data_IF_757936728717
#
_entry.id   IF_757936728717
#
_cell.length_a   1.000
_cell.length_b   1.000
_cell.length_c   1.000
_cell.angle_alpha   90.00
_cell.angle_beta   90.00
_cell.angle_gamma   90.00
#
_symmetry.space_group_name_H-M   'P 1'
#
loop_
_entity.id
_entity.type
_entity.pdbx_description
1 polymer ?
#
# COMPACT_ATOMS: atom_id res chain seq x y z
N UNK A 1 -28.66 -1.81 2.01
CA UNK A 1 -28.00 -0.84 2.97
C UNK A 1 -26.35 -0.62 2.86
N UNK A 2 -25.96 0.12 2.50
CA UNK A 2 -24.56 0.05 2.82
C UNK A 2 -23.77 0.74 3.96
N UNK A 3 -23.30 -0.60 4.74
CA UNK A 3 -23.04 -0.77 5.99
C UNK A 3 -21.32 0.58 6.09
N UNK A 4 -21.88 1.89 6.34
CA UNK A 4 -20.44 2.61 6.91
C UNK A 4 -19.73 1.59 7.78
N UNK A 5 -18.39 1.94 7.78
CA UNK A 5 -17.22 1.30 7.97
C UNK A 5 -17.23 1.34 9.50
N UNK A 6 -17.17 0.32 10.21
CA UNK A 6 -16.61 0.04 11.58
C UNK A 6 -15.47 0.18 11.62
N UNK A 7 -14.59 1.27 12.58
CA UNK A 7 -12.91 0.99 12.18
C UNK A 7 -12.54 0.39 12.66
N UNK A 8 -11.84 -0.16 11.56
CA UNK A 8 -11.23 -1.62 11.81
C UNK A 8 -10.16 -1.74 13.05
N UNK A 9 -10.83 -2.69 14.41
CA UNK A 9 -9.91 -2.95 15.26
C UNK A 9 -9.04 -3.20 14.62
N UNK A 10 -7.35 -3.47 16.00
CA UNK A 10 -5.96 -3.47 15.69
C UNK A 10 -5.83 -4.83 15.57
N UNK A 11 -6.41 -5.54 16.08
CA UNK A 11 -6.44 -7.33 15.79
C UNK A 11 -7.19 -7.47 14.04
N UNK A 12 -7.82 -6.82 13.33
CA UNK A 12 -8.44 -6.52 12.21
C UNK A 12 -7.46 -5.96 11.10
N UNK A 13 -6.76 -4.87 11.41
CA UNK A 13 -5.58 -4.41 10.95
C UNK A 13 -4.61 -5.39 10.85
N UNK A 14 -4.32 -6.01 12.06
CA UNK A 14 -2.86 -6.94 11.76
C UNK A 14 -3.67 -8.14 10.80
N UNK A 15 -4.51 -8.87 11.06
CA UNK A 15 -4.68 -9.98 10.06
C UNK A 15 -4.49 -9.53 8.76
N UNK A 16 -5.22 -8.27 8.72
CA UNK A 16 -5.42 -7.96 7.03
C UNK A 16 -3.66 -7.36 6.31
N UNK A 17 -3.02 -7.16 7.40
CA UNK A 17 -1.68 -7.07 7.53
C UNK A 17 -0.81 -8.62 6.61
N UNK A 18 -1.17 -9.49 7.71
CA UNK A 18 -0.45 -10.76 7.61
C UNK A 18 -1.07 -11.32 6.17
N UNK A 19 -2.52 -10.88 5.81
CA UNK A 19 -3.24 -11.64 4.27
C UNK A 19 -2.66 -10.94 3.08
N UNK A 20 -1.93 -9.40 3.65
CA UNK A 20 -1.24 -8.56 2.83
C UNK A 20 0.30 -9.11 1.97
N UNK A 21 -0.05 -9.55 3.22
CA UNK A 21 1.82 -10.19 2.72
C UNK A 21 1.86 -11.78 2.36
N UNK A 22 0.97 -12.64 2.56
CA UNK A 22 0.43 -14.06 2.38
C UNK A 22 0.32 -13.60 0.65
N UNK A 23 -0.73 -12.82 0.34
CA UNK A 23 -1.37 -12.44 -1.12
C UNK A 23 -0.12 -11.82 -1.78
N UNK A 24 1.33 -11.18 -1.12
CA UNK A 24 2.18 -10.78 -2.22
C UNK A 24 3.34 -11.53 -2.25
N UNK A 25 3.15 -12.70 -1.77
CA UNK A 25 3.95 -13.97 -1.43
C UNK A 25 3.23 -15.06 -2.31
N UNK A 26 2.11 -14.92 -2.96
CA UNK A 26 1.26 -15.92 -3.85
C UNK A 26 1.07 -15.02 -5.29
N UNK A 27 0.93 -13.39 -4.74
CA UNK A 27 0.87 -12.49 -6.29
C UNK A 27 1.43 -13.19 -7.15
N UNK A 28 2.94 -13.47 -7.35
CA UNK A 28 3.98 -13.42 -8.49
C UNK A 28 3.46 -15.35 -8.73
N UNK A 29 3.20 -16.08 -8.59
CA UNK A 29 2.95 -17.36 -8.58
C UNK A 29 0.99 -17.43 -9.24
N UNK A 30 0.20 -16.43 -8.95
CA UNK A 30 -1.18 -16.75 -9.51
C UNK A 30 -1.28 -16.00 -10.75
N UNK A 31 -1.96 -16.50 -11.57
CA UNK A 31 -2.40 -16.27 -12.94
C UNK A 31 -3.99 -15.65 -12.85
N UNK A 32 -4.09 -14.88 -13.70
CA UNK A 32 -5.82 -14.05 -13.36
C UNK A 32 -6.44 -13.51 -12.16
N UNK A 33 -5.15 -12.75 -12.03
CA UNK A 33 -5.05 -11.99 -10.74
C UNK A 33 -5.88 -10.44 -11.01
N UNK A 34 -7.31 -10.30 -10.37
CA UNK A 34 -8.05 -9.04 -10.70
C UNK A 34 -7.80 -8.00 -9.17
N UNK A 35 -8.35 -6.61 -9.41
CA UNK A 35 -8.57 -5.92 -8.68
C UNK A 35 -7.84 -6.10 -7.45
N UNK A 36 -9.00 -7.14 -6.87
CA UNK A 36 -9.47 -7.01 -5.51
C UNK A 36 -8.92 -8.20 -4.65
N UNK A 37 -7.61 -8.77 -5.79
CA UNK A 37 -6.44 -9.83 -5.16
C UNK A 37 -5.60 -8.95 -4.88
N UNK A 38 -5.06 -8.03 -5.05
CA UNK A 38 -3.97 -7.12 -5.10
C UNK A 38 -3.99 -6.88 -3.55
N UNK A 39 -2.91 -6.59 -2.69
CA UNK A 39 -2.92 -5.88 -1.37
C UNK A 39 -2.60 -4.86 -1.70
N UNK A 40 -3.75 -4.05 -1.97
CA UNK A 40 -3.26 -2.68 -1.51
C UNK A 40 -2.95 -1.83 -0.76
N UNK A 41 -2.42 -1.17 -0.46
CA UNK A 41 -1.73 -0.32 1.18
C UNK A 41 -2.42 0.29 1.54
N UNK A 42 -4.20 0.09 1.61
CA UNK A 42 -4.97 0.39 2.08
C UNK A 42 -5.65 -0.36 3.49
N UNK A 43 -6.48 -0.23 4.24
CA UNK A 43 -7.41 -0.62 5.26
C UNK A 43 -8.60 -1.52 4.24
N UNK A 44 -8.62 -0.44 3.88
CA UNK A 44 -9.87 -1.46 2.30
C UNK A 44 -9.67 -1.16 1.25
N UNK A 45 -9.81 -2.66 0.72
CA UNK A 45 -9.57 -2.56 -0.96
C UNK A 45 -10.56 -1.53 -1.75
N UNK A 46 -9.99 -0.67 -2.15
CA UNK A 46 -10.57 0.33 -3.31
C UNK A 46 -11.30 -0.49 -4.07
N UNK A 47 -12.56 0.44 -4.44
CA UNK A 47 -13.52 0.13 -5.27
C UNK A 47 -13.08 0.34 -6.78
N UNK A 48 -12.61 1.64 -6.52
CA UNK A 48 -12.08 2.23 -7.78
C UNK A 48 -10.46 2.92 -7.89
N UNK A 49 -9.69 3.22 -8.88
CA UNK A 49 -7.90 3.51 -8.82
C UNK A 49 -8.31 4.89 -8.01
N UNK A 50 -9.78 5.63 -8.37
CA UNK A 50 -9.82 7.70 -7.70
C UNK A 50 -9.75 7.43 -6.51
N UNK A 51 -10.33 6.42 -5.36
CA UNK A 51 -10.63 5.92 -4.13
C UNK A 51 -9.11 6.08 -3.59
N UNK A 52 -8.11 5.37 -4.15
CA UNK A 52 -7.02 5.13 -3.63
C UNK A 52 -6.32 6.76 -3.61
N UNK A 53 -6.43 7.18 -2.18
CA UNK A 53 -5.85 8.42 -1.63
C UNK A 53 -5.27 8.36 -1.00
N UNK A 54 -4.48 9.45 -0.99
CA UNK A 54 -2.80 9.79 0.06
C UNK A 54 -2.97 9.46 1.62
N UNK A 55 -4.51 10.35 1.78
CA UNK A 55 -4.64 9.75 3.64
C UNK A 55 -4.66 8.01 3.83
N UNK A 56 -5.38 7.40 3.22
CA UNK A 56 -5.50 5.96 3.08
C UNK A 56 -4.31 5.53 3.27
N UNK A 57 -3.47 5.49 2.10
CA UNK A 57 -2.09 4.62 2.57
C UNK A 57 -1.36 5.37 3.28
N UNK A 58 -1.44 6.39 3.74
CA UNK A 58 -1.03 7.12 4.93
C UNK A 58 -1.24 6.53 6.40
N UNK A 59 -2.36 6.45 6.20
CA UNK A 59 -2.80 5.61 7.47
C UNK A 59 -2.67 4.47 7.43
N UNK A 60 -2.67 3.14 6.46
CA UNK A 60 -2.19 2.32 6.55
C UNK A 60 -0.64 2.15 6.90
N UNK A 61 0.49 3.26 5.94
CA UNK A 61 1.93 3.34 6.39
C UNK A 61 2.17 3.25 7.94
N UNK A 62 1.42 4.45 8.57
CA UNK A 62 1.26 4.90 9.78
C UNK A 62 0.52 3.67 10.76
N UNK A 63 0.00 2.79 10.38
CA UNK A 63 -0.72 1.94 11.72
C UNK A 63 0.10 1.32 12.40
N UNK A 64 -0.34 1.08 13.74
CA UNK A 64 0.71 1.05 15.17
C UNK A 64 0.68 -0.98 14.97
N UNK A 65 0.07 -1.33 13.97
CA UNK A 65 0.18 -2.79 13.83
C UNK A 65 1.23 -3.54 13.23
N UNK A 66 2.21 -2.49 12.68
CA UNK A 66 2.97 -2.78 11.97
C UNK A 66 4.16 -2.42 12.85
N UNK A 67 4.32 -1.88 13.77
CA UNK A 67 5.32 -2.06 15.02
C UNK A 67 5.63 -3.45 15.86
N UNK A 68 4.49 -3.98 15.87
CA UNK A 68 4.60 -5.20 16.65
C UNK A 68 5.18 -6.29 15.26
N UNK A 69 5.14 -6.75 14.02
CA UNK A 69 5.83 -7.22 13.12
C UNK A 69 7.11 -6.98 12.37
N UNK A 70 7.41 -5.53 12.15
CA UNK A 70 9.10 -4.84 11.66
C UNK A 70 9.28 -3.78 12.45
N UNK A 71 10.41 -3.85 13.02
CA UNK A 71 11.07 -2.53 13.89
C UNK A 71 12.08 -1.67 12.81
N UNK A 72 11.08 -1.86 11.25
CA UNK A 72 11.60 -0.63 10.66
C UNK A 72 10.59 0.50 11.14
N UNK A 73 11.61 1.57 10.20
CA UNK A 73 10.74 2.89 10.35
C UNK A 73 9.57 3.19 9.12
N UNK A 74 8.36 3.82 9.59
CA UNK A 74 7.33 3.84 8.68
C UNK A 74 8.00 4.53 7.19
N UNK A 75 9.45 5.53 7.13
CA UNK A 75 10.17 5.52 6.20
C UNK A 75 10.10 3.94 5.10
N UNK A 76 11.23 3.36 6.05
CA UNK A 76 12.11 2.35 5.26
C UNK A 76 10.63 1.53 5.09
N UNK A 77 9.45 0.87 5.65
CA UNK A 77 8.77 0.30 5.00
C UNK A 77 8.09 0.76 3.54
N UNK A 78 7.94 2.64 3.74
CA UNK A 78 7.45 3.00 2.32
C UNK A 78 8.26 3.02 1.35
N UNK A 79 9.69 3.13 1.62
CA UNK A 79 10.43 2.64 0.57
C UNK A 79 10.32 1.39 -0.32
N UNK A 80 10.10 0.39 1.18
CA UNK A 80 9.89 -1.14 -0.11
C UNK A 80 8.86 -1.25 -0.26
N UNK A 81 7.93 -0.72 -0.07
CA UNK A 81 6.50 -0.67 -0.84
C UNK A 81 6.44 -0.01 -1.74
N UNK A 82 7.03 1.41 -2.30
CA UNK A 82 7.26 2.10 -3.19
C UNK A 82 8.33 1.18 -4.41
N UNK A 83 8.90 0.24 -3.86
CA UNK A 83 9.95 -0.32 -4.82
C UNK A 83 9.23 -1.71 -5.46
N UNK A 84 8.03 -2.48 -4.31
CA UNK A 84 7.10 -3.51 -5.02
C UNK A 84 6.00 -3.03 -5.96
N UNK A 85 5.69 -1.50 -5.47
CA UNK A 85 4.44 -1.32 -6.39
C UNK A 85 4.93 0.01 -7.42
N UNK A 86 6.27 -0.30 -7.64
CA UNK A 86 6.99 0.27 -8.81
C UNK A 86 6.42 0.60 -10.28
N UNK A 87 6.40 1.11 -11.01
CA UNK A 87 5.14 0.35 -12.20
C UNK A 87 5.92 -0.14 -13.25
N UNK A 88 7.76 -0.32 -13.40
CA UNK A 88 8.73 -1.15 -13.89
C UNK A 88 8.57 -2.44 -13.70
N UNK A 89 8.33 -2.81 -12.29
CA UNK A 89 8.79 -3.78 -11.48
C UNK A 89 7.18 -4.51 -11.56
N UNK A 90 6.31 -3.33 -11.43
CA UNK A 90 4.89 -4.22 -11.30
C UNK A 90 4.11 -4.71 -12.68
N UNK A 91 4.25 -3.80 -13.93
CA UNK A 91 4.11 -3.76 -15.19
C UNK A 91 4.91 -5.06 -15.36
N UNK A 92 6.25 -5.45 -15.44
CA UNK A 92 6.86 -7.02 -16.12
C UNK A 92 6.60 -7.47 -14.87
N UNK A 93 6.36 -7.76 -13.63
CA UNK A 93 5.91 -8.77 -13.22
C UNK A 93 4.52 -9.24 -13.17
N UNK A 94 3.60 -8.56 -12.79
CA UNK A 94 1.91 -8.69 -12.50
C UNK A 94 1.20 -8.23 -13.39
N UNK A 95 1.41 -7.36 -14.08
CA UNK A 95 0.04 -6.87 -15.31
C UNK A 95 0.46 -7.80 -16.23
N UNK A 96 1.21 -8.50 -16.62
CA UNK A 96 0.91 -10.18 -17.48
C UNK A 96 -0.01 -10.98 -17.05
N UNK A 97 -0.29 -10.98 -15.93
CA UNK A 97 -0.62 -12.14 -15.04
C UNK A 97 -2.27 -11.54 -14.47
N UNK A 98 -2.46 -10.28 -14.46
CA UNK A 98 -3.49 -9.48 -14.98
C UNK A 98 -4.66 -10.02 -15.70
N UNK A 99 -5.98 -10.11 -15.24
CA UNK A 99 -7.14 -10.46 -16.57
C UNK A 99 -7.22 -8.77 -17.21
N UNK A 100 -7.18 -9.06 -18.66
CA UNK A 100 -7.10 -7.73 -19.65
C UNK A 100 -8.09 -7.06 -19.22
N UNK A 101 -8.93 -7.33 -19.16
CA UNK A 101 -10.39 -6.85 -18.68
C UNK A 101 -10.20 -5.61 -17.34
N UNK A 102 -9.21 -5.89 -15.97
CA UNK A 102 -9.13 -5.28 -15.08
C UNK A 102 -7.15 -4.97 -15.02
N UNK A 103 -6.38 -5.14 -16.20
CA UNK A 103 -5.03 -4.48 -16.44
C UNK A 103 -5.19 -3.18 -16.74
N UNK A 104 -5.67 -2.27 -16.80
CA UNK A 104 -6.05 -0.89 -17.40
C UNK A 104 -5.99 0.19 -15.84
N UNK A 105 -7.12 -0.83 -15.06
CA UNK A 105 -7.55 -0.54 -13.77
C UNK A 105 -6.63 -0.34 -12.65
N UNK A 106 -6.23 -1.74 -12.80
CA UNK A 106 -4.58 -1.84 -11.75
C UNK A 106 -3.75 -1.19 -12.26
N UNK A 107 -3.38 -0.95 -13.17
CA UNK A 107 -2.26 0.00 -13.96
C UNK A 107 -2.27 1.27 -13.32
N UNK A 108 -3.72 1.66 -13.54
CA UNK A 108 -3.83 3.06 -12.97
C UNK A 108 -3.89 3.42 -11.52
N UNK A 109 -4.14 2.33 -10.79
CA UNK A 109 -3.91 2.13 -9.22
C UNK A 109 -2.52 1.96 -8.80
N UNK A 110 -1.66 1.23 -9.52
CA UNK A 110 -0.62 0.70 -9.10
C UNK A 110 0.26 1.96 -9.04
N UNK A 111 0.33 2.65 -10.30
CA UNK A 111 0.90 4.52 -10.38
C UNK A 111 0.78 5.28 -9.49
N UNK A 112 -0.92 5.67 -9.29
CA UNK A 112 -1.18 6.11 -7.79
C UNK A 112 -0.55 5.65 -6.70
N UNK A 113 -0.82 4.39 -6.39
CA UNK A 113 -0.26 4.20 -4.91
C UNK A 113 1.85 3.77 -4.89
N UNK A 114 1.95 3.99 -6.09
CA UNK A 114 3.82 4.31 -5.94
C UNK A 114 4.03 5.59 -6.36
N UNK A 115 3.00 6.74 -6.82
CA UNK A 115 2.95 8.04 -6.61
C UNK A 115 2.79 8.75 -5.19
N UNK A 116 1.33 8.16 -4.75
CA UNK A 116 1.21 8.29 -3.46
C UNK A 116 2.86 8.09 -2.52
N UNK A 117 3.25 6.85 -2.42
CA UNK A 117 4.19 6.29 -1.88
C UNK A 117 5.39 6.72 -2.13
N UNK A 118 5.40 7.68 -2.97
CA UNK A 118 6.72 8.34 -3.13
C UNK A 118 6.79 9.43 -2.63
N UNK A 119 5.29 10.06 -2.90
CA UNK A 119 5.34 11.60 -2.04
C UNK A 119 5.04 11.48 -0.75
N UNK A 120 4.66 10.67 0.32
CA UNK A 120 4.84 10.37 1.45
C UNK A 120 5.96 10.33 2.32
N UNK A 121 6.92 9.41 1.32
CA UNK A 121 8.49 9.13 1.24
C UNK A 121 9.06 10.80 1.98
N UNK A 122 8.77 11.50 0.39
CA UNK A 122 9.61 13.18 0.39
C UNK A 122 8.62 13.48 2.00
N UNK A 123 7.48 13.76 2.22
CA UNK A 123 7.36 14.52 3.34
C UNK A 123 7.54 13.69 4.74
N UNK A 124 7.96 12.77 4.89
CA UNK A 124 8.37 11.80 5.93
C UNK A 124 10.36 12.40 6.39
N UNK A 125 10.50 12.35 5.01
CA UNK A 125 11.91 12.95 4.85
C UNK A 125 11.93 14.48 5.49
N UNK A 126 10.80 15.61 4.88
CA UNK A 126 11.26 16.72 4.93
C UNK A 126 10.81 16.98 6.40
N UNK A 127 9.87 16.02 7.15
CA UNK A 127 9.41 16.07 8.32
C UNK A 127 10.21 15.44 9.34
N UNK A 128 11.12 14.46 9.35
CA UNK A 128 12.64 14.31 9.84
C UNK A 128 13.63 14.98 9.70
N UNK A 129 13.97 15.97 9.08
CA UNK A 129 14.66 16.96 8.56
C UNK A 129 14.83 18.17 9.78
N UNK A 130 13.35 18.74 9.95
CA UNK A 130 12.91 19.69 10.41
C UNK A 130 12.38 19.57 12.11
N UNK A 131 12.84 18.35 12.37
CA UNK A 131 13.09 18.20 13.90
C UNK A 131 14.58 17.98 14.40
N UNK A 132 15.37 18.88 13.61
CA UNK A 132 16.89 18.83 14.32
C UNK A 132 17.15 20.26 14.37
N UNK A 133 16.60 21.21 13.58
CA UNK A 133 17.03 22.65 13.73
C UNK A 133 16.78 23.42 14.70
N UNK A 134 16.26 23.13 15.97
CA UNK A 134 15.99 23.71 17.32
C UNK A 134 16.45 22.56 18.15
N UNK A 135 17.62 23.02 18.47
CA UNK A 135 18.05 22.04 19.45
C UNK A 135 18.87 22.87 20.35
N UNK A 136 18.90 24.22 21.09
CA UNK A 136 19.83 24.80 22.42
C UNK A 136 21.06 25.20 21.87
#
# INVERSE_FOLDING_TARGET
MRSAGRPLSRDETQRLIEKHERLWTQLPDKVDSVWNDFPWPMLKPPATPDDITANHVTAYMRSPCWLDSDKKSTKDRVKEHMKRWHPDRFETKYLPKVVESEKDRVKQGAGNVARLLSDLLRKENENSSSSNIFGD
#
